data_IF_004910551894
#
_entry.id   IF_004910551894
#
_cell.length_a   1.000
_cell.length_b   1.000
_cell.length_c   1.000
_cell.angle_alpha   90.00
_cell.angle_beta   90.00
_cell.angle_gamma   90.00
#
_symmetry.space_group_name_H-M   'P 1'
#
loop_
_entity.id
_entity.type
_entity.pdbx_description
1 polymer ?
#
# COMPACT_ATOMS: atom_id res chain seq x y z
N UNK A 1 -4.37 33.30 -1.80
CA UNK A 1 -4.66 31.75 -2.37
C UNK A 1 -3.42 31.05 -1.48
N UNK A 2 -3.83 30.07 -0.22
CA UNK A 2 -3.13 29.56 0.68
C UNK A 2 -2.75 28.35 -0.93
N UNK A 3 -1.17 27.88 -0.56
CA UNK A 3 -0.69 27.04 -1.74
C UNK A 3 -0.93 25.82 -1.31
N UNK A 4 -1.33 24.88 -2.84
CA UNK A 4 -2.08 24.23 -3.15
C UNK A 4 -1.07 22.92 -2.62
N UNK A 5 -1.44 22.41 -1.62
CA UNK A 5 -0.37 21.29 -0.65
C UNK A 5 -0.43 20.18 -2.00
N UNK A 6 0.71 20.03 -2.78
CA UNK A 6 1.17 18.34 -3.47
C UNK A 6 1.67 17.43 -2.55
N UNK A 7 0.54 16.23 -2.10
CA UNK A 7 0.67 15.27 -1.47
C UNK A 7 1.93 14.37 -1.87
N UNK A 8 2.40 14.56 -3.19
CA UNK A 8 3.84 13.91 -3.97
C UNK A 8 4.83 14.50 -3.03
N UNK A 9 5.06 15.80 -3.02
CA UNK A 9 5.79 16.30 -2.61
C UNK A 9 6.21 16.52 -0.94
N UNK A 10 4.99 16.21 -0.29
CA UNK A 10 5.04 16.12 1.00
C UNK A 10 5.58 14.59 1.33
N UNK A 11 5.34 13.41 0.61
CA UNK A 11 5.19 12.53 0.85
C UNK A 11 7.15 12.08 0.34
N UNK A 12 7.63 12.74 -0.84
CA UNK A 12 9.31 12.69 -0.82
C UNK A 12 10.07 13.71 0.84
N UNK A 13 9.65 14.84 1.43
CA UNK A 13 9.83 15.14 2.12
C UNK A 13 9.77 14.63 3.48
N UNK A 14 8.79 13.91 3.74
CA UNK A 14 8.12 13.09 4.64
C UNK A 14 9.36 11.63 4.71
N UNK A 15 9.13 11.14 3.84
CA UNK A 15 10.77 10.23 3.34
C UNK A 15 11.96 10.72 3.92
N UNK A 16 12.60 11.71 3.47
CA UNK A 16 13.73 12.28 3.67
C UNK A 16 14.17 12.21 4.89
N UNK A 17 13.23 13.01 5.63
CA UNK A 17 13.34 12.89 7.01
C UNK A 17 12.97 11.61 7.95
N UNK A 18 12.15 10.74 7.75
CA UNK A 18 11.80 9.46 8.14
C UNK A 18 12.93 8.60 7.68
N UNK A 19 13.82 8.70 7.05
CA UNK A 19 15.13 8.17 6.55
C UNK A 19 16.12 8.38 7.57
N UNK A 20 16.35 9.86 7.38
CA UNK A 20 17.12 10.47 8.38
C UNK A 20 16.81 9.62 10.07
N UNK A 21 15.96 10.05 10.22
CA UNK A 21 15.17 9.68 11.64
C UNK A 21 15.35 7.97 11.68
N UNK A 22 15.95 7.29 10.62
CA UNK A 22 15.54 5.33 10.84
C UNK A 22 14.30 4.89 10.99
N UNK A 23 13.28 5.49 11.47
CA UNK A 23 12.07 5.73 11.09
C UNK A 23 10.62 5.13 10.42
N UNK A 24 11.39 4.97 9.17
CA UNK A 24 10.72 4.78 8.08
C UNK A 24 9.61 3.69 7.57
N UNK A 25 10.12 2.48 8.55
CA UNK A 25 8.71 1.27 8.90
C UNK A 25 7.64 1.68 9.46
N UNK A 26 8.17 2.48 10.46
CA UNK A 26 6.84 2.94 11.90
C UNK A 26 6.18 4.20 11.11
N UNK A 27 6.53 4.86 10.13
CA UNK A 27 6.29 6.30 9.49
C UNK A 27 5.05 4.96 8.66
N UNK A 28 5.28 4.52 7.45
CA UNK A 28 4.54 3.56 6.89
C UNK A 28 3.73 2.82 7.31
N UNK A 29 3.93 2.09 8.55
CA UNK A 29 2.93 1.81 9.16
C UNK A 29 1.70 2.47 9.79
N UNK A 30 2.54 3.94 9.82
CA UNK A 30 1.43 4.81 10.77
C UNK A 30 0.44 5.16 9.79
N UNK A 31 1.02 5.35 8.29
CA UNK A 31 0.35 6.16 7.24
C UNK A 31 -0.96 5.15 6.70
N UNK A 32 -0.35 4.21 6.94
CA UNK A 32 -1.17 2.79 6.40
C UNK A 32 -2.77 2.42 7.23
N UNK A 33 -2.13 2.68 8.62
CA UNK A 33 -3.28 2.76 9.97
C UNK A 33 -4.07 4.02 9.76
N UNK A 34 -3.55 5.58 9.62
CA UNK A 34 -4.67 6.20 9.36
C UNK A 34 -5.63 6.32 8.61
N UNK A 35 -5.06 5.81 6.98
CA UNK A 35 -5.43 5.18 5.77
C UNK A 35 -6.86 4.85 5.91
N UNK A 36 -6.55 3.63 6.73
CA UNK A 36 -7.61 2.23 7.11
C UNK A 36 -8.82 2.86 8.35
N UNK A 37 -8.19 3.60 9.14
CA UNK A 37 -8.60 4.98 10.09
C UNK A 37 -9.86 5.62 9.38
N UNK A 38 -9.50 6.51 8.44
CA UNK A 38 -10.43 7.11 7.62
C UNK A 38 -11.07 6.80 6.61
N UNK A 39 -11.14 5.54 6.21
CA UNK A 39 -12.21 4.19 5.96
C UNK A 39 -13.36 4.07 6.51
N UNK A 40 -12.56 3.42 7.12
CA UNK A 40 -13.73 2.61 8.63
C UNK A 40 -14.42 3.88 9.64
N UNK A 41 -13.46 4.34 9.85
CA UNK A 41 -14.43 5.36 11.39
C UNK A 41 -14.99 7.28 10.54
N UNK A 42 -16.18 7.52 10.20
CA UNK A 42 -16.92 8.54 10.11
C UNK A 42 -16.78 9.84 11.13
N UNK A 43 -16.07 9.60 12.10
CA UNK A 43 -15.68 10.89 13.16
C UNK A 43 -14.50 11.30 12.94
N UNK A 44 -13.51 10.53 12.53
CA UNK A 44 -12.23 10.52 12.10
C UNK A 44 -11.88 11.14 10.76
N UNK A 45 -13.07 11.24 9.54
CA UNK A 45 -13.00 11.40 8.25
C UNK A 45 -13.64 12.75 9.14
N UNK A 46 -14.56 13.37 9.24
CA UNK A 46 -15.09 14.10 9.59
C UNK A 46 -14.21 15.61 9.80
N UNK A 47 -13.66 14.85 11.06
CA UNK A 47 -12.20 15.61 12.00
C UNK A 47 -11.21 15.93 11.20
N UNK A 48 -10.49 15.08 10.38
CA UNK A 48 -9.84 15.56 9.29
C UNK A 48 -10.17 16.69 8.43
N UNK A 49 -11.29 16.28 7.20
CA UNK A 49 -12.05 17.27 6.58
C UNK A 49 -12.20 18.40 7.31
N UNK A 50 -12.44 19.15 8.27
CA UNK A 50 -13.00 19.70 8.94
C UNK A 50 -11.83 21.12 8.91
N UNK A 51 -12.54 22.45 8.12
CA UNK A 51 -12.11 23.63 7.68
C UNK A 51 -12.15 24.25 9.24
N UNK A 52 -13.05 24.41 9.77
CA UNK A 52 -12.94 24.77 11.48
C UNK A 52 -11.75 24.87 12.14
N UNK A 53 -11.20 23.34 12.45
CA UNK A 53 -10.04 23.23 13.43
C UNK A 53 -9.26 23.72 12.61
N UNK A 54 -8.15 24.40 13.04
CA UNK A 54 -6.83 25.01 13.28
C UNK A 54 -5.87 23.95 12.71
N UNK A 55 -5.13 23.59 11.86
CA UNK A 55 -3.62 22.45 11.35
C UNK A 55 -3.10 22.52 12.91
N UNK A 56 -2.82 23.31 13.73
CA UNK A 56 -2.19 23.07 14.91
C UNK A 56 -3.10 22.45 16.22
N UNK A 57 -4.38 22.66 16.21
CA UNK A 57 -5.09 21.94 16.92
C UNK A 57 -5.59 20.59 16.42
N UNK A 58 -5.38 20.48 14.87
CA UNK A 58 -5.59 18.63 14.31
C UNK A 58 -4.26 17.95 14.90
N UNK A 59 -3.07 18.60 14.69
CA UNK A 59 -1.54 17.95 15.05
C UNK A 59 -1.61 18.00 16.83
N UNK A 60 -2.39 18.50 17.65
CA UNK A 60 -1.54 18.48 19.07
C UNK A 60 -3.28 17.38 19.85
N UNK A 61 -4.32 17.43 19.03
CA UNK A 61 -5.49 16.28 18.90
C UNK A 61 -5.32 15.07 18.73
N UNK A 62 -4.91 14.25 17.31
CA UNK A 62 -3.77 13.93 17.12
C UNK A 62 -2.54 13.49 17.92
N UNK A 63 -1.88 13.96 17.58
CA UNK A 63 -0.80 13.38 19.18
C UNK A 63 -1.28 13.05 20.29
N UNK A 64 -2.34 13.38 20.73
CA UNK A 64 -2.95 13.43 22.31
C UNK A 64 -3.64 11.97 22.04
N UNK A 65 -4.79 11.65 21.05
CA UNK A 65 -5.27 10.94 20.83
C UNK A 65 -4.47 9.07 20.51
N UNK A 66 -3.61 9.75 19.71
CA UNK A 66 -2.71 8.39 19.02
C UNK A 66 -1.38 8.50 19.34
N UNK A 67 -0.98 8.71 20.78
CA UNK A 67 0.04 9.20 21.48
C UNK A 67 0.80 7.55 21.73
N UNK A 68 0.34 6.35 21.92
CA UNK A 68 1.27 5.02 21.62
C UNK A 68 1.33 4.46 20.08
N UNK A 69 1.00 5.16 19.67
CA UNK A 69 1.06 4.83 17.94
C UNK A 69 1.49 5.90 16.74
N UNK A 70 1.41 6.95 17.42
CA UNK A 70 1.05 8.19 16.59
C UNK A 70 2.85 8.59 16.67
N UNK A 71 3.27 9.10 15.72
CA UNK A 71 4.60 10.06 14.64
C UNK A 71 3.99 11.19 14.49
N UNK A 72 4.59 11.93 15.70
CA UNK A 72 4.24 13.59 15.37
C UNK A 72 4.79 14.41 14.10
N UNK A 73 5.95 13.80 13.30
CA UNK A 73 5.94 14.48 12.16
C UNK A 73 4.69 14.01 11.29
N UNK A 74 4.22 12.91 10.90
CA UNK A 74 3.25 12.30 10.10
C UNK A 74 1.92 12.90 10.82
N UNK A 75 1.49 13.12 12.10
CA UNK A 75 0.10 13.94 12.31
C UNK A 75 0.54 15.74 12.03
N UNK A 76 1.50 16.43 11.99
CA UNK A 76 1.98 17.66 11.61
C UNK A 76 1.21 17.59 10.13
N UNK A 77 1.78 16.69 9.15
CA UNK A 77 1.59 16.48 7.93
C UNK A 77 0.63 16.46 7.56
N UNK A 78 -0.17 15.43 8.25
CA UNK A 78 -1.79 15.21 7.75
C UNK A 78 -2.57 16.50 8.50
N UNK A 79 -2.28 17.03 9.50
CA UNK A 79 -3.27 18.22 9.90
C UNK A 79 -3.25 19.23 9.22
N UNK A 80 -2.32 19.48 7.72
CA UNK A 80 -2.81 19.92 6.86
C UNK A 80 -4.11 20.05 5.65
N UNK A 81 -4.05 18.96 6.01
CA UNK A 81 -4.64 18.05 4.99
C UNK A 81 -6.35 18.58 5.56
N UNK A 82 -7.11 19.55 4.41
CA UNK A 82 -8.98 19.74 5.21
C UNK A 82 -9.53 19.97 3.66
N UNK A 83 -11.31 19.87 4.01
CA UNK A 83 -11.98 20.29 3.15
C UNK A 83 -12.01 18.36 2.36
N UNK A 84 -12.85 18.48 1.34
CA UNK A 84 -13.70 17.23 0.70
C UNK A 84 -12.34 16.52 0.26
N UNK A 85 -11.46 17.17 -0.32
CA UNK A 85 -10.29 16.46 -0.61
C UNK A 85 -9.13 15.50 0.63
N UNK A 86 -9.32 16.18 1.50
CA UNK A 86 -8.80 15.96 2.45
C UNK A 86 -7.91 14.20 2.67
N UNK A 87 -9.22 13.37 2.48
CA UNK A 87 -8.81 11.57 2.35
C UNK A 87 -8.33 11.60 1.04
N UNK A 88 -8.39 12.20 0.26
CA UNK A 88 -7.82 11.78 -1.15
C UNK A 88 -6.06 12.06 -0.82
N UNK A 89 -6.03 13.32 -0.28
CA UNK A 89 -4.83 13.55 -0.40
C UNK A 89 -3.82 12.41 0.62
N UNK A 90 -4.75 12.65 1.11
CA UNK A 90 -3.92 11.26 2.76
C UNK A 90 -3.95 10.39 2.12
N UNK A 91 -4.68 9.60 0.93
CA UNK A 91 -4.50 8.46 0.63
C UNK A 91 -3.55 8.49 -0.41
N UNK A 92 -3.36 9.71 -1.31
CA UNK A 92 -2.31 10.09 -2.06
C UNK A 92 -1.02 9.94 -1.36
N UNK A 93 -0.78 10.70 -0.19
CA UNK A 93 0.18 11.30 0.39
C UNK A 93 0.63 9.40 0.97
N UNK A 94 0.10 8.34 1.10
CA UNK A 94 0.44 6.77 1.88
C UNK A 94 0.71 5.70 0.23
N UNK A 95 -0.03 6.16 -0.23
CA UNK A 95 0.24 5.43 -1.80
C UNK A 95 1.90 6.22 -2.44
N UNK A 96 2.07 7.71 -2.35
CA UNK A 96 3.28 8.36 -2.77
C UNK A 96 4.93 7.57 -2.06
N UNK A 97 4.63 7.49 -0.41
CA UNK A 97 5.35 7.27 0.33
C UNK A 97 5.87 5.44 0.58
N UNK A 98 4.50 4.50 0.47
CA UNK A 98 4.84 3.37 -0.25
C UNK A 98 5.63 3.39 -1.38
N UNK A 99 5.73 4.04 -2.47
CA UNK A 99 6.06 3.72 -3.67
C UNK A 99 7.23 4.07 -3.53
N UNK A 100 8.02 5.41 -3.26
CA UNK A 100 9.25 6.10 -2.72
C UNK A 100 9.97 4.66 -1.93
N UNK A 101 9.11 4.21 -1.06
CA UNK A 101 9.76 3.20 0.32
C UNK A 101 9.92 2.13 -0.74
N UNK A 102 9.52 1.13 -1.40
CA UNK A 102 9.31 0.02 -2.06
C UNK A 102 10.82 0.26 -3.17
N UNK A 103 10.86 1.70 -3.45
CA UNK A 103 12.02 1.60 -5.08
C UNK A 103 13.32 1.77 -4.06
N UNK A 104 13.19 2.48 -2.75
CA UNK A 104 14.52 2.69 -2.45
C UNK A 104 15.09 1.42 -1.60
N UNK A 105 14.49 0.50 -1.17
CA UNK A 105 14.39 -0.71 -0.28
C UNK A 105 14.53 -2.15 -1.45
N UNK A 106 14.48 -1.90 -2.35
CA UNK A 106 14.74 -2.63 -3.80
C UNK A 106 13.36 -3.86 -3.53
N UNK A 107 11.94 -2.99 -3.21
CA UNK A 107 11.21 -4.27 -2.67
C UNK A 107 9.89 -4.39 -4.34
N UNK A 108 9.79 -5.65 -4.64
CA UNK A 108 8.53 -5.72 -5.32
C UNK A 108 7.78 -5.73 -4.77
N UNK A 109 6.37 -5.63 -5.65
CA UNK A 109 4.75 -5.82 -5.22
C UNK A 109 4.66 -6.83 -6.62
N UNK A 110 3.77 -7.73 -5.62
CA UNK A 110 3.64 -9.17 -6.69
C UNK A 110 2.21 -9.62 -6.18
N UNK A 111 1.08 -9.28 -6.91
CA UNK A 111 -0.44 -9.29 -6.49
C UNK A 111 -0.59 -10.95 -7.49
N UNK A 112 -0.89 -11.93 -6.62
CA UNK A 112 -1.18 -12.95 -6.80
C UNK A 112 -2.82 -13.21 -7.05
N UNK A 113 -3.23 -13.53 -7.82
CA UNK A 113 -4.82 -13.87 -8.15
C UNK A 113 -4.82 -15.67 -8.13
N UNK A 114 -5.75 -16.20 -6.86
CA UNK A 114 -5.65 -17.34 -6.55
C UNK A 114 -7.59 -18.07 -6.68
N UNK A 115 -7.45 -19.28 -7.04
CA UNK A 115 -9.08 -19.88 -7.27
C UNK A 115 -9.54 -20.08 -5.62
N UNK A 116 -8.93 -19.86 -4.68
CA UNK A 116 -9.02 -20.43 -3.23
C UNK A 116 -8.06 -19.53 -2.20
N UNK A 117 -8.24 -19.14 -1.19
CA UNK A 117 -7.56 -19.23 0.25
C UNK A 117 -6.19 -20.05 0.32
N UNK A 118 -5.12 -19.40 0.63
CA UNK A 118 -4.10 -20.53 0.93
C UNK A 118 -3.59 -20.38 1.99
N UNK A 119 -3.15 -21.05 2.71
CA UNK A 119 -3.21 -21.27 4.63
C UNK A 119 -1.18 -20.26 4.31
N UNK A 120 -0.84 -19.56 5.29
CA UNK A 120 0.20 -19.36 6.01
C UNK A 120 1.58 -19.44 5.32
N UNK A 121 1.69 -21.00 5.45
CA UNK A 121 2.46 -21.96 5.47
C UNK A 121 2.92 -21.85 3.57
N UNK A 122 1.56 -21.74 3.03
CA UNK A 122 1.77 -21.90 1.40
C UNK A 122 2.30 -20.19 1.04
N UNK A 123 1.54 -19.30 2.13
CA UNK A 123 2.08 -18.11 1.69
C UNK A 123 3.56 -18.11 1.68
N UNK A 124 4.26 -18.42 2.61
CA UNK A 124 5.38 -18.59 2.94
C UNK A 124 6.52 -19.16 2.02
N UNK A 125 5.94 -20.52 1.26
CA UNK A 125 6.53 -21.32 0.70
C UNK A 125 6.60 -20.33 -0.96
N UNK A 126 5.33 -19.91 -1.33
CA UNK A 126 5.35 -19.19 -2.64
C UNK A 126 6.18 -17.57 -2.71
N UNK A 127 6.08 -17.24 -1.56
CA UNK A 127 7.30 -16.00 -0.95
C UNK A 127 8.66 -16.12 -1.82
N UNK A 128 8.84 -17.27 -0.60
CA UNK A 128 10.28 -17.87 -0.85
C UNK A 128 10.98 -18.06 -2.50
N UNK A 129 9.97 -18.85 -2.93
CA UNK A 129 9.87 -19.23 -4.45
C UNK A 129 10.16 -18.02 -5.21
N UNK A 130 9.21 -17.18 -5.31
CA UNK A 130 9.17 -15.86 -5.80
C UNK A 130 10.53 -15.48 -5.13
N UNK A 131 10.66 -15.21 -4.57
CA UNK A 131 12.06 -14.27 -4.22
C UNK A 131 13.83 -14.79 -4.31
N UNK A 132 13.40 -15.74 -4.56
CA UNK A 132 14.96 -16.97 -4.84
C UNK A 132 15.00 -17.53 -6.47
N UNK A 133 13.77 -16.95 -7.36
CA UNK A 133 13.87 -16.53 -8.66
C UNK A 133 13.95 -15.51 -8.52
N UNK A 134 14.29 -14.51 -8.06
CA UNK A 134 14.26 -12.94 -8.71
C UNK A 134 15.37 -12.59 -7.63
N UNK A 135 15.68 -12.23 -7.03
CA UNK A 135 16.53 -12.33 -5.92
C UNK A 135 16.58 -10.80 -5.64
N UNK A 136 15.46 -10.22 -5.15
CA UNK A 136 15.03 -9.40 -5.11
C UNK A 136 13.71 -9.77 -3.94
N UNK A 137 13.63 -9.11 -2.81
CA UNK A 137 12.65 -9.16 -1.55
C UNK A 137 10.98 -8.88 -2.20
N UNK A 138 10.22 -9.52 -2.33
CA UNK A 138 8.83 -9.27 -2.26
C UNK A 138 7.62 -9.32 -1.39
N UNK A 139 6.49 -8.03 -1.90
CA UNK A 139 5.91 -8.15 -1.13
C UNK A 139 4.05 -8.58 -1.45
N UNK A 140 4.07 -9.34 -1.03
CA UNK A 140 2.91 -10.15 -2.05
C UNK A 140 1.38 -9.46 -1.55
N UNK A 141 0.77 -9.51 -2.18
CA UNK A 141 -1.02 -9.30 -2.01
C UNK A 141 -1.77 -10.25 -2.92
N UNK A 142 -2.62 -10.41 -1.79
CA UNK A 142 -3.97 -11.61 -2.74
C UNK A 142 -5.13 -11.32 -2.66
N UNK A 143 -5.45 -11.73 -4.65
CA UNK A 143 -7.07 -11.66 -4.38
C UNK A 143 -7.93 -12.62 -5.00
N UNK A 144 -8.61 -12.91 -4.58
CA UNK A 144 -9.36 -13.99 -5.01
C UNK A 144 -10.19 -14.24 -6.01
N UNK A 145 -10.16 -14.87 -6.79
CA UNK A 145 -11.39 -15.18 -8.01
C UNK A 145 -11.49 -16.56 -8.19
N UNK A 146 -12.68 -17.24 -8.29
CA UNK A 146 -13.62 -18.23 -8.26
C UNK A 146 -13.97 -18.63 -9.52
N UNK A 147 -13.60 -17.75 -10.22
CA UNK A 147 -13.34 -18.21 -11.77
C UNK A 147 -12.52 -18.73 -12.58
N UNK A 148 -11.40 -18.54 -11.72
CA UNK A 148 -10.12 -19.23 -11.85
C UNK A 148 -10.29 -21.13 -11.70
N UNK A 149 -10.34 -21.71 -12.29
CA UNK A 149 -10.71 -22.90 -11.93
C UNK A 149 -9.59 -24.01 -10.87
N UNK A 150 -8.13 -23.04 -11.28
CA UNK A 150 -7.16 -24.09 -10.33
C UNK A 150 -5.76 -23.06 -10.58
N UNK A 151 -4.97 -23.36 -9.95
CA UNK A 151 -3.34 -22.83 -10.20
C UNK A 151 -3.66 -20.94 -9.47
N UNK A 152 -2.97 -20.25 -10.25
CA UNK A 152 -2.86 -18.83 -9.97
C UNK A 152 -2.49 -18.07 -11.16
N UNK A 153 -2.53 -16.46 -11.53
CA UNK A 153 -2.44 -15.86 -12.17
C UNK A 153 -1.36 -14.46 -11.09
N UNK A 154 0.03 -14.24 -11.59
CA UNK A 154 0.36 -13.44 -10.76
C UNK A 154 0.13 -12.21 -11.32
N UNK A 155 0.72 -11.10 -10.69
CA UNK A 155 1.38 -9.93 -11.64
C UNK A 155 2.26 -8.86 -11.06
N UNK A 156 3.63 -8.79 -11.50
CA UNK A 156 4.88 -8.39 -11.18
C UNK A 156 4.89 -7.30 -11.56
N UNK A 157 4.67 -5.92 -10.97
CA UNK A 157 4.60 -4.19 -12.07
C UNK A 157 3.79 -4.27 -13.04
N UNK A 158 4.40 -4.77 -13.91
CA UNK A 158 3.70 -4.46 -14.97
C UNK A 158 3.76 -5.89 -15.92
N UNK A 159 4.36 -6.65 -16.03
CA UNK A 159 4.77 -8.36 -15.93
C UNK A 159 3.24 -8.81 -15.90
N UNK A 160 2.63 -9.44 -16.55
CA UNK A 160 1.74 -10.65 -16.38
C UNK A 160 1.64 -12.07 -16.39
N UNK A 161 1.96 -13.06 -15.45
CA UNK A 161 2.14 -14.68 -15.25
C UNK A 161 1.04 -15.19 -15.46
N UNK A 162 0.28 -15.99 -16.45
CA UNK A 162 -0.56 -16.60 -15.96
C UNK A 162 -0.26 -18.44 -15.84
N UNK A 163 -0.47 -18.76 -14.91
CA UNK A 163 0.01 -20.04 -14.02
C UNK A 163 -1.07 -20.78 -13.76
N UNK A 164 -2.55 -20.50 -14.32
CA UNK A 164 -4.05 -21.34 -14.01
C UNK A 164 -3.98 -22.23 -15.22
N UNK A 165 -4.28 -23.09 -14.46
CA UNK A 165 -4.86 -24.84 -15.03
C UNK A 165 -5.36 -24.52 -16.59
N UNK A 166 -6.45 -23.72 -16.75
CA UNK A 166 -6.81 -23.31 -17.92
C UNK A 166 -5.89 -22.55 -19.09
N UNK A 167 -4.66 -22.00 -18.24
CA UNK A 167 -3.70 -21.26 -19.47
C UNK A 167 -2.70 -22.67 -19.99
N UNK A 168 -2.43 -23.34 -19.07
CA UNK A 168 -1.67 -24.54 -19.04
C UNK A 168 -2.78 -25.35 -19.97
N UNK A 169 -3.69 -25.99 -20.33
CA UNK A 169 -4.86 -26.57 -21.36
C UNK A 169 -4.69 -25.90 -22.44
N UNK A 170 -4.75 -24.54 -22.53
CA UNK A 170 -4.93 -23.80 -24.29
C UNK A 170 -3.37 -23.95 -24.73
N UNK A 171 -2.32 -23.88 -23.94
CA UNK A 171 -0.98 -24.01 -24.73
C UNK A 171 -0.76 -25.11 -24.61
N UNK A 172 -1.30 -26.71 -24.13
CA UNK A 172 -0.77 -27.50 -24.62
C UNK A 172 -1.69 -28.28 -25.76
N UNK A 173 -3.12 -28.03 -26.09
CA UNK A 173 -4.05 -27.55 -26.77
C UNK A 173 -3.18 -26.74 -28.21
N UNK A 174 -2.84 -25.94 -28.22
CA UNK A 174 -2.14 -25.09 -28.82
C UNK A 174 -1.20 -25.82 -29.57
N UNK A 175 -0.30 -26.60 -28.78
CA UNK A 175 1.22 -27.61 -29.25
C UNK A 175 0.45 -28.83 -29.94
N UNK A 176 -0.87 -29.37 -29.41
CA UNK A 176 -1.15 -30.86 -30.36
C UNK A 176 -1.51 -29.99 -31.68
N UNK A 177 -2.19 -29.00 -31.63
CA UNK A 177 -2.54 -28.63 -33.26
C UNK A 177 -1.11 -28.63 -34.12
N UNK A 178 -0.10 -28.58 -33.20
CA UNK A 178 1.19 -28.22 -34.37
C UNK A 178 1.61 -29.18 -35.08
N UNK A 179 1.70 -30.20 -34.79
CA UNK A 179 1.75 -31.79 -34.87
C UNK A 179 1.38 -31.90 -36.23
#
# INVERSE_FOLDING_TARGET
MKPKINPKKLAEILFKVSDDNQCLEEVRAYLNFLCKLAINDSYFRMFIQSKKIKSAQKSAALNSVLADKGKPLVNEVVSYFNGSRAISDLKYLSLNFNSIYKKEKNILSVKATLAQEMNEEQIKLLRSSIESVLGIKTELSFDIDSSIIGGLKLRIDNTFLDASIENKLKTLHTELLKI
#
